data_IF_326461301814
#
_entry.id   IF_326461301814
#
_cell.length_a   1.000
_cell.length_b   1.000
_cell.length_c   1.000
_cell.angle_alpha   90.00
_cell.angle_beta   90.00
_cell.angle_gamma   90.00
#
_symmetry.space_group_name_H-M   'P 1'
#
loop_
_entity.id
_entity.type
_entity.pdbx_description
1 polymer ?
#
# COMPACT_ATOMS: atom_id res chain seq x y z
N UNK A 1 -19.91 13.96 -9.91
CA UNK A 1 -20.57 12.88 -10.65
C UNK A 1 -20.84 11.45 -9.93
N UNK A 2 -20.14 11.46 -8.37
CA UNK A 2 -20.23 10.52 -7.51
C UNK A 2 -21.81 10.84 -7.06
N UNK A 3 -22.05 11.99 -6.55
CA UNK A 3 -23.44 12.11 -5.82
C UNK A 3 -24.91 11.75 -6.82
N UNK A 4 -24.33 12.49 -8.07
CA UNK A 4 -25.16 12.61 -9.35
C UNK A 4 -25.61 11.21 -9.14
N UNK A 5 -24.67 9.99 -9.23
CA UNK A 5 -25.01 8.31 -9.25
C UNK A 5 -25.35 8.26 -8.35
N UNK A 6 -25.63 8.40 -6.81
CA UNK A 6 -26.37 7.97 -5.87
C UNK A 6 -24.79 6.83 -5.37
N UNK A 7 -23.43 7.30 -5.69
CA UNK A 7 -22.06 6.47 -5.60
C UNK A 7 -22.38 6.75 -4.08
N UNK A 8 -22.06 5.83 -3.25
CA UNK A 8 -20.92 6.14 -1.58
C UNK A 8 -20.02 5.52 -1.81
N UNK A 9 -19.11 6.74 -1.50
CA UNK A 9 -17.43 6.37 -1.75
C UNK A 9 -17.24 5.89 -0.19
N UNK A 10 -17.05 4.88 0.32
CA UNK A 10 -15.81 4.47 1.58
C UNK A 10 -14.70 3.96 1.09
N UNK A 11 -13.59 4.65 2.05
CA UNK A 11 -12.31 4.85 1.96
C UNK A 11 -11.73 3.48 3.51
N UNK A 12 -10.71 3.50 2.51
CA UNK A 12 -9.60 2.48 3.24
C UNK A 12 -9.02 3.69 4.37
N UNK A 13 -8.73 2.95 5.69
CA UNK A 13 -7.71 3.62 6.51
C UNK A 13 -5.91 3.99 5.71
N UNK A 14 -5.24 4.87 5.84
CA UNK A 14 -4.49 5.51 5.52
C UNK A 14 -3.00 4.16 5.31
N UNK A 15 -2.69 3.75 4.31
CA UNK A 15 -1.43 3.00 4.42
C UNK A 15 -1.80 1.95 4.68
N UNK A 16 -2.97 1.14 4.65
CA UNK A 16 -3.53 -0.29 4.92
C UNK A 16 -3.85 -1.06 3.99
N UNK A 17 -3.39 -1.13 3.20
CA UNK A 17 -3.40 -1.98 1.81
C UNK A 17 -4.05 -3.52 2.18
N UNK A 18 -4.41 -3.67 2.99
CA UNK A 18 -5.13 -5.16 3.97
C UNK A 18 -6.90 -4.50 3.84
N UNK A 19 -6.91 -3.65 3.80
CA UNK A 19 -8.25 -3.29 3.65
C UNK A 19 -9.08 -3.33 2.37
N UNK A 20 -8.52 -3.52 1.27
CA UNK A 20 -8.62 -3.47 -0.09
C UNK A 20 -8.04 -4.92 -0.63
N UNK A 21 -7.84 -6.12 0.48
CA UNK A 21 -6.89 -6.97 0.15
C UNK A 21 -7.22 -8.17 -0.90
N UNK A 22 -8.90 -8.58 -1.20
CA UNK A 22 -9.49 -8.72 -1.79
C UNK A 22 -8.95 -8.42 -3.64
N UNK A 23 -9.61 -7.06 -3.82
CA UNK A 23 -8.81 -6.61 -4.89
C UNK A 23 -7.19 -6.71 -4.73
N UNK A 24 -6.56 -6.34 -4.01
CA UNK A 24 -5.07 -6.86 -4.27
C UNK A 24 -4.51 -8.30 -4.09
N UNK A 25 -5.63 -8.95 -4.10
CA UNK A 25 -5.11 -10.63 -4.04
C UNK A 25 -5.85 -11.18 -5.91
N UNK A 26 -6.88 -10.32 -6.54
CA UNK A 26 -7.46 -10.55 -7.55
C UNK A 26 -6.12 -10.10 -8.80
N UNK A 27 -5.62 -8.33 -8.08
CA UNK A 27 -4.76 -7.90 -9.19
C UNK A 27 -3.43 -8.71 -9.09
N UNK A 28 -3.01 -9.33 -8.09
CA UNK A 28 -1.80 -10.03 -8.37
C UNK A 28 -2.14 -11.68 -9.02
N UNK A 29 -3.35 -12.42 -9.03
CA UNK A 29 -3.74 -13.15 -9.90
C UNK A 29 -3.43 -12.92 -11.51
N UNK A 30 -4.10 -11.73 -11.54
CA UNK A 30 -4.33 -11.47 -13.15
C UNK A 30 -2.80 -10.96 -13.38
N UNK A 31 -1.61 -10.41 -12.63
CA UNK A 31 -0.42 -9.99 -13.09
C UNK A 31 0.10 -11.32 -13.26
N UNK A 32 -0.16 -12.28 -12.39
CA UNK A 32 1.17 -13.72 -12.37
C UNK A 32 0.31 -14.22 -14.02
N UNK A 33 -0.94 -14.09 -14.48
CA UNK A 33 -1.58 -14.95 -15.60
C UNK A 33 -0.54 -13.94 -16.83
N UNK A 34 -0.34 -12.57 -16.60
CA UNK A 34 -0.42 -11.68 -17.47
C UNK A 34 0.85 -12.04 -18.02
N UNK A 35 2.02 -12.00 -17.29
CA UNK A 35 3.77 -12.49 -16.87
C UNK A 35 3.65 -13.89 -18.00
N UNK A 36 2.95 -14.46 -17.37
CA UNK A 36 3.27 -16.18 -17.93
C UNK A 36 2.54 -15.60 -19.70
N UNK A 37 1.82 -14.97 -20.13
CA UNK A 37 1.34 -14.78 -21.14
C UNK A 37 2.41 -14.05 -21.94
N UNK A 38 2.49 -13.21 -21.75
CA UNK A 38 4.15 -12.27 -22.01
C UNK A 38 5.09 -12.79 -22.26
N UNK A 39 5.39 -13.97 -21.33
CA UNK A 39 6.56 -14.81 -21.24
C UNK A 39 6.26 -16.02 -22.53
N UNK A 40 5.40 -16.58 -22.76
CA UNK A 40 5.21 -17.39 -23.37
C UNK A 40 4.51 -17.28 -24.90
N UNK A 41 3.97 -16.34 -25.18
CA UNK A 41 3.14 -16.09 -26.68
C UNK A 41 3.72 -14.88 -27.01
N UNK A 42 4.57 -13.95 -26.80
CA UNK A 42 5.29 -13.18 -27.76
C UNK A 42 4.36 -11.87 -27.71
N UNK A 43 4.22 -10.76 -27.26
CA UNK A 43 3.51 -9.84 -27.37
C UNK A 43 3.09 -8.70 -26.18
N UNK A 44 2.54 -7.68 -26.76
CA UNK A 44 2.25 -6.55 -25.26
C UNK A 44 1.22 -7.00 -24.56
N UNK A 45 1.02 -6.53 -23.08
CA UNK A 45 -0.03 -7.15 -22.35
C UNK A 45 -1.47 -6.81 -22.19
N UNK A 46 -1.40 -5.78 -23.31
CA UNK A 46 -3.11 -5.34 -23.96
C UNK A 46 -3.71 -6.24 -24.55
N UNK A 47 -3.08 -6.71 -25.49
CA UNK A 47 -3.94 -7.88 -26.52
C UNK A 47 -4.18 -9.36 -25.64
N UNK A 48 -3.55 -9.85 -24.26
CA UNK A 48 -3.92 -10.59 -23.94
C UNK A 48 -4.66 -10.36 -22.63
N UNK A 49 -5.31 -8.97 -22.39
CA UNK A 49 -6.04 -8.50 -21.22
C UNK A 49 -7.23 -9.21 -21.43
N UNK A 50 -7.81 -9.07 -22.54
CA UNK A 50 -9.26 -9.95 -22.64
C UNK A 50 -9.47 -11.68 -22.66
N UNK A 51 -7.84 -12.12 -22.77
CA UNK A 51 -8.01 -13.07 -22.74
C UNK A 51 -7.61 -13.66 -21.22
N UNK A 52 -7.00 -13.19 -20.70
CA UNK A 52 -6.77 -13.18 -18.98
C UNK A 52 -8.16 -13.09 -18.57
N UNK A 53 -8.46 -12.01 -18.92
CA UNK A 53 -10.10 -11.73 -17.73
C UNK A 53 -10.81 -12.56 -17.90
N UNK A 54 -11.24 -13.43 -19.79
CA UNK A 54 -12.33 -14.23 -19.75
C UNK A 54 -11.86 -15.44 -19.41
N UNK A 55 -10.68 -16.03 -18.72
CA UNK A 55 -9.81 -17.32 -18.09
C UNK A 55 -9.54 -16.85 -16.55
N UNK A 56 -10.11 -15.55 -16.32
CA UNK A 56 -10.15 -15.73 -14.68
C UNK A 56 -11.70 -15.87 -14.45
N UNK A 57 -12.34 -14.96 -15.44
CA UNK A 57 -14.10 -15.03 -14.79
C UNK A 57 -14.27 -16.48 -15.19
N UNK A 58 -13.81 -17.44 -15.91
CA UNK A 58 -14.12 -18.90 -16.62
C UNK A 58 -13.59 -20.07 -15.58
N UNK A 59 -12.93 -19.43 -14.46
CA UNK A 59 -11.71 -20.42 -13.85
C UNK A 59 -12.52 -20.55 -12.25
N UNK A 60 -12.42 -22.27 -11.65
CA UNK A 60 -12.96 -22.23 -10.60
C UNK A 60 -12.20 -21.58 -9.13
N UNK A 61 -13.34 -20.82 -8.80
CA UNK A 61 -12.65 -20.40 -7.35
C UNK A 61 -13.42 -21.17 -6.27
N UNK A 62 -11.72 -21.24 -5.19
CA UNK A 62 -12.15 -22.70 -4.24
C UNK A 62 -12.99 -21.55 -3.02
N UNK A 63 -12.95 -20.38 -3.00
CA UNK A 63 -13.94 -19.73 -1.67
C UNK A 63 -15.71 -19.96 -2.44
N UNK A 64 -15.71 -19.58 -3.19
CA UNK A 64 -17.15 -19.83 -4.23
C UNK A 64 -17.75 -20.89 -4.55
N UNK A 65 -16.81 -22.12 -4.60
CA UNK A 65 -17.05 -23.44 -5.31
C UNK A 65 -17.33 -23.41 -6.48
N UNK A 66 -17.48 -22.25 -7.54
CA UNK A 66 -17.83 -22.15 -8.71
C UNK A 66 -17.11 -21.05 -9.53
N UNK A 67 -17.48 -20.82 -11.09
CA UNK A 67 -16.38 -19.62 -11.49
C UNK A 67 -17.37 -18.59 -11.52
N UNK A 68 -16.28 -16.97 -11.21
CA UNK A 68 -17.10 -16.23 -10.92
C UNK A 68 -17.83 -15.55 -12.03
N UNK A 69 -18.18 -15.95 -13.31
CA UNK A 69 -19.28 -15.86 -14.17
C UNK A 69 -20.71 -16.24 -14.31
N UNK A 70 -20.30 -17.56 -13.78
CA UNK A 70 -21.80 -18.88 -13.35
C UNK A 70 -22.52 -17.87 -11.99
N UNK A 71 -21.61 -17.27 -11.02
CA UNK A 71 -22.21 -16.61 -9.61
C UNK A 71 -22.27 -15.44 -10.00
N UNK A 72 -22.06 -14.72 -11.08
CA UNK A 72 -22.20 -13.44 -11.50
C UNK A 72 -23.91 -13.69 -12.28
N UNK A 73 -23.67 -14.57 -13.49
CA UNK A 73 -24.76 -14.39 -14.50
C UNK A 73 -26.11 -15.60 -14.33
N UNK A 74 -25.59 -16.55 -12.83
CA UNK A 74 -26.30 -17.75 -12.68
C UNK A 74 -26.29 -18.84 -13.79
N UNK A 75 -25.41 -18.78 -15.19
CA UNK A 75 -25.08 -19.75 -15.93
C UNK A 75 -24.13 -19.96 -16.19
N UNK A 76 -23.57 -20.97 -16.67
CA UNK A 76 -21.79 -21.44 -17.39
C UNK A 76 -22.04 -20.57 -18.67
N UNK A 77 -20.86 -20.05 -18.35
CA UNK A 77 -20.33 -19.22 -19.68
C UNK A 77 -19.55 -20.34 -20.91
N UNK A 78 -20.39 -19.89 -22.22
CA UNK A 78 -20.39 -20.61 -23.29
C UNK A 78 -18.73 -19.77 -24.01
N UNK A 79 -17.75 -20.83 -23.92
CA UNK A 79 -16.24 -20.42 -24.67
C UNK A 79 -16.42 -21.78 -25.46
N UNK A 80 -15.50 -21.37 -26.48
CA UNK A 80 -15.33 -22.33 -27.82
C UNK A 80 -14.86 -23.43 -27.24
N UNK A 81 -14.49 -23.96 -25.85
CA UNK A 81 -13.81 -25.25 -25.78
C UNK A 81 -15.59 -25.98 -24.62
N UNK A 82 -16.02 -25.21 -24.77
CA UNK A 82 -17.72 -25.77 -23.73
C UNK A 82 -18.29 -25.51 -25.24
N UNK A 83 -18.68 -26.18 -25.97
CA UNK A 83 -20.14 -25.19 -26.54
C UNK A 83 -20.94 -26.37 -26.84
N UNK A 84 -20.47 -27.67 -25.97
CA UNK A 84 -21.73 -28.84 -25.79
C UNK A 84 -22.96 -28.57 -25.07
N UNK A 85 -23.73 -27.08 -25.06
CA UNK A 85 -25.23 -27.06 -25.31
C UNK A 85 -26.05 -26.30 -26.50
N UNK A 86 -25.45 -27.56 -27.61
CA UNK A 86 -26.01 -26.37 -28.92
C UNK A 86 -27.27 -27.48 -28.67
N UNK A 87 -28.76 -26.48 -27.98
CA UNK A 87 -30.02 -26.82 -27.31
C UNK A 87 -30.94 -26.02 -26.78
N UNK A 88 -30.42 -25.22 -26.24
CA UNK A 88 -31.70 -24.02 -25.39
C UNK A 88 -31.39 -22.90 -26.31
N UNK A 89 -32.56 -22.70 -27.20
CA UNK A 89 -33.25 -21.68 -26.97
C UNK A 89 -34.51 -21.30 -26.45
N UNK A 90 -34.33 -21.26 -24.92
CA UNK A 90 -35.50 -20.68 -24.12
C UNK A 90 -35.19 -19.45 -23.59
N UNK A 91 -35.69 -18.64 -24.05
CA UNK A 91 -35.98 -17.13 -24.22
C UNK A 91 -36.39 -17.54 -22.36
N UNK A 92 -35.39 -16.91 -21.89
CA UNK A 92 -36.29 -16.57 -19.80
C UNK A 92 -37.09 -17.28 -19.13
N UNK A 93 -37.22 -18.62 -18.78
CA UNK A 93 -38.18 -18.93 -18.54
C UNK A 93 -38.32 -18.57 -16.70
N UNK A 94 -39.46 -18.25 -15.89
CA UNK A 94 -39.43 -17.80 -15.14
C UNK A 94 -38.71 -18.44 -13.51
N UNK A 95 -38.85 -19.92 -13.53
CA UNK A 95 -38.14 -20.56 -13.17
C UNK A 95 -36.53 -19.98 -12.84
N UNK A 96 -35.88 -19.48 -13.37
CA UNK A 96 -34.72 -19.28 -13.57
C UNK A 96 -34.22 -18.41 -12.12
N UNK A 97 -35.64 -17.28 -12.09
CA UNK A 97 -35.39 -16.53 -10.60
C UNK A 97 -35.29 -17.20 -8.95
N UNK A 98 -35.90 -18.44 -9.21
CA UNK A 98 -35.86 -19.36 -7.89
C UNK A 98 -34.19 -19.65 -7.76
N UNK A 99 -34.13 -20.34 -9.05
CA UNK A 99 -32.71 -21.17 -8.88
C UNK A 99 -31.23 -20.18 -8.77
N UNK A 100 -31.30 -19.28 -9.47
CA UNK A 100 -30.66 -18.45 -9.35
C UNK A 100 -30.79 -17.66 -7.56
N UNK A 101 -31.46 -17.51 -7.56
CA UNK A 101 -31.63 -17.19 -5.88
C UNK A 101 -31.17 -18.25 -4.90
N UNK A 102 -31.40 -19.56 -5.39
CA UNK A 102 -30.57 -20.46 -4.19
C UNK A 102 -29.33 -20.08 -4.51
N UNK A 103 -28.55 -20.50 -5.71
CA UNK A 103 -27.34 -20.73 -6.20
C UNK A 103 -26.48 -19.55 -5.03
N UNK A 104 -27.06 -18.32 -5.23
CA UNK A 104 -26.90 -17.01 -4.81
C UNK A 104 -26.79 -16.82 -2.83
N UNK A 105 -27.85 -17.91 -2.22
CA UNK A 105 -27.86 -17.83 -1.13
C UNK A 105 -26.38 -19.03 -0.72
N UNK A 106 -26.54 -19.73 -1.36
CA UNK A 106 -25.09 -20.82 -1.35
C UNK A 106 -23.80 -20.07 -1.60
N UNK A 107 -23.77 -19.40 -2.56
CA UNK A 107 -22.71 -18.85 -2.50
C UNK A 107 -22.30 -17.95 -1.58
N UNK A 108 -23.14 -16.94 -0.68
CA UNK A 108 -23.52 -16.31 0.37
C UNK A 108 -22.72 -16.93 1.44
N UNK A 109 -22.81 -17.92 1.96
CA UNK A 109 -22.97 -19.22 2.84
C UNK A 109 -21.30 -19.46 2.42
N UNK A 110 -21.07 -19.84 1.46
CA UNK A 110 -19.33 -20.33 0.89
C UNK A 110 -18.81 -18.95 1.14
N UNK A 111 -19.25 -17.95 0.98
CA UNK A 111 -18.58 -16.52 1.26
C UNK A 111 -18.04 -16.29 2.69
N UNK A 112 -19.08 -16.22 3.33
CA UNK A 112 -19.28 -15.89 5.10
C UNK A 112 -18.23 -17.08 5.45
N UNK A 113 -18.42 -18.93 4.92
CA UNK A 113 -17.54 -19.96 5.92
C UNK A 113 -15.95 -19.49 4.92
N UNK A 114 -15.83 -18.68 3.71
CA UNK A 114 -14.75 -18.89 3.77
C UNK A 114 -13.66 -17.62 4.39
N UNK A 115 -14.52 -16.50 4.33
CA UNK A 115 -14.34 -14.90 5.07
C UNK A 115 -14.01 -15.55 6.98
N UNK A 116 -14.70 -16.37 7.32
CA UNK A 116 -14.70 -16.56 8.67
C UNK A 116 -13.17 -18.10 9.05
N UNK A 117 -13.17 -18.78 7.85
CA UNK A 117 -11.82 -19.10 7.54
C UNK A 117 -10.68 -18.22 8.19
N UNK A 118 -10.68 -16.74 7.02
CA UNK A 118 -9.59 -16.23 6.72
C UNK A 118 -9.45 -15.40 8.06
N UNK A 119 -10.73 -14.91 8.50
CA UNK A 119 -10.70 -14.67 9.78
C UNK A 119 -10.16 -15.34 11.22
N UNK A 120 -10.26 -16.26 11.27
CA UNK A 120 -9.89 -17.43 11.98
C UNK A 120 -8.13 -17.24 12.56
N UNK A 121 -7.55 -17.90 10.83
CA UNK A 121 -6.48 -17.45 10.18
C UNK A 121 -5.28 -16.59 11.04
N UNK A 122 -6.40 -15.31 10.42
CA UNK A 122 -5.35 -13.82 10.78
C UNK A 122 -5.93 -13.43 12.38
N UNK A 123 -6.70 -13.48 13.31
CA UNK A 123 -7.04 -13.50 14.21
C UNK A 123 -5.96 -14.12 15.51
N UNK A 124 -6.24 -15.84 15.17
CA UNK A 124 -5.06 -16.66 15.92
C UNK A 124 -3.54 -15.93 16.06
N UNK A 125 -3.52 -14.85 14.69
CA UNK A 125 -1.91 -14.07 14.94
C UNK A 125 -1.66 -13.22 15.33
N UNK A 126 -3.02 -12.28 15.58
CA UNK A 126 -2.59 -11.14 15.88
C UNK A 126 -3.03 -10.74 17.40
N UNK A 127 -2.08 -9.82 18.20
CA UNK A 127 -2.35 -9.69 19.13
C UNK A 127 -2.61 -8.57 19.74
N UNK A 128 -4.20 -8.46 20.80
CA UNK A 128 -4.55 -7.76 21.13
C UNK A 128 -4.29 -6.48 21.86
N UNK A 129 -3.72 -5.23 20.92
CA UNK A 129 -3.19 -3.96 21.32
C UNK A 129 -4.58 -2.89 21.42
N UNK A 130 -5.02 -2.68 22.49
CA UNK A 130 -5.92 -1.88 22.98
C UNK A 130 -5.18 -0.32 23.33
N UNK A 131 -5.77 0.93 22.93
CA UNK A 131 -5.08 2.02 23.39
C UNK A 131 -6.00 2.78 23.91
N UNK A 132 -6.02 3.67 24.85
CA UNK A 132 -7.07 4.85 25.26
C UNK A 132 -7.23 5.99 25.03
N UNK A 133 -7.80 6.67 24.61
CA UNK A 133 -7.99 8.03 24.02
C UNK A 133 -7.51 9.00 25.14
N UNK A 134 -6.08 9.73 24.72
CA UNK A 134 -5.10 10.16 26.19
C UNK A 134 -3.97 9.83 25.84
N UNK A 135 -4.14 8.32 25.75
CA UNK A 135 -2.30 7.72 25.73
C UNK A 135 -1.74 8.27 24.16
N UNK A 136 -0.35 8.32 24.50
CA UNK A 136 0.89 8.47 23.68
C UNK A 136 1.03 7.37 22.53
N UNK A 137 1.15 7.26 21.66
CA UNK A 137 1.68 6.03 21.10
C UNK A 137 2.80 6.75 19.96
N UNK A 138 3.57 5.54 19.20
CA UNK A 138 4.40 6.11 18.24
C UNK A 138 3.52 5.38 17.00
N UNK A 139 4.06 6.62 16.06
CA UNK A 139 3.25 5.46 14.80
C UNK A 139 4.31 5.07 13.86
N UNK A 140 4.31 4.16 13.08
CA UNK A 140 4.98 3.02 12.29
C UNK A 140 5.35 4.05 10.69
N UNK A 141 6.67 4.70 10.48
CA UNK A 141 6.91 5.37 9.68
C UNK A 141 7.44 4.27 8.18
N UNK A 142 6.68 4.04 7.00
CA UNK A 142 6.79 2.60 6.21
C UNK A 142 8.59 2.59 5.67
N UNK A 143 9.37 2.37 5.65
CA UNK A 143 10.91 2.22 5.04
C UNK A 143 10.34 2.10 3.14
N UNK A 144 10.09 3.07 2.36
CA UNK A 144 10.67 2.36 0.81
C UNK A 144 12.07 2.18 0.60
N UNK A 145 12.10 1.02 0.35
CA UNK A 145 13.19 0.76 -0.04
C UNK A 145 14.05 2.25 -1.46
N UNK A 146 15.01 2.86 -0.65
CA UNK A 146 15.69 3.53 -1.26
C UNK A 146 15.47 5.20 -0.73
N UNK A 147 14.86 5.55 0.65
CA UNK A 147 14.61 6.53 1.17
C UNK A 147 15.63 6.89 1.94
N UNK A 148 16.05 7.73 1.81
CA UNK A 148 17.18 8.40 2.74
C UNK A 148 16.98 9.02 4.24
N UNK A 149 17.19 8.42 5.21
CA UNK A 149 16.74 8.84 6.27
C UNK A 149 17.49 9.13 7.26
N UNK A 150 17.81 10.27 8.19
CA UNK A 150 18.59 10.93 8.70
C UNK A 150 20.48 10.23 8.74
N UNK A 151 20.78 10.78 7.02
CA UNK A 151 22.27 10.56 6.86
C UNK A 151 22.51 9.18 6.57
N UNK A 152 21.68 8.10 6.89
CA UNK A 152 21.82 6.56 7.55
C UNK A 152 21.18 5.44 6.16
N UNK A 153 21.67 6.02 5.47
CA UNK A 153 21.07 4.33 4.19
C UNK A 153 20.65 3.17 4.92
N UNK A 154 19.27 2.34 5.14
CA UNK A 154 18.79 1.38 5.42
C UNK A 154 18.54 0.82 6.50
N UNK A 155 19.02 -0.48 7.51
CA UNK A 155 19.09 -0.70 8.47
C UNK A 155 18.73 -0.21 9.65
N UNK A 156 19.42 1.20 10.07
CA UNK A 156 19.58 1.67 11.01
C UNK A 156 18.83 3.28 11.44
N UNK A 157 17.78 3.26 10.18
CA UNK A 157 17.13 4.39 10.58
C UNK A 157 15.54 4.20 11.73
N UNK A 158 15.26 5.31 12.43
CA UNK A 158 14.28 4.88 13.62
C UNK A 158 12.97 4.69 12.34
N UNK A 159 11.97 3.15 12.71
CA UNK A 159 10.99 2.84 12.24
C UNK A 159 9.60 3.43 12.36
N UNK A 160 9.43 4.45 13.75
CA UNK A 160 8.67 4.54 14.30
C UNK A 160 8.89 6.18 14.62
N UNK A 161 8.09 7.07 14.82
CA UNK A 161 7.75 8.58 14.92
C UNK A 161 6.62 8.91 16.23
N UNK A 162 7.68 9.61 17.11
CA UNK A 162 5.95 10.11 17.86
C UNK A 162 6.50 9.91 19.26
N UNK A 163 6.25 10.50 20.16
CA UNK A 163 4.76 10.13 20.53
C UNK A 163 3.50 10.90 19.79
N UNK A 164 2.48 10.60 19.33
CA UNK A 164 1.30 11.19 18.82
C UNK A 164 -0.16 10.77 20.21
N UNK A 165 -0.62 11.78 20.59
CA UNK A 165 -1.74 11.71 21.23
C UNK A 165 -3.26 10.97 20.82
N UNK A 166 -3.70 9.91 20.75
CA UNK A 166 -5.13 9.56 21.13
C UNK A 166 -6.09 10.15 21.25
N UNK A 167 -6.75 11.39 19.89
CA UNK A 167 -7.51 12.16 20.18
C UNK A 167 -8.88 11.13 19.97
N UNK A 168 -9.33 10.27 19.26
CA UNK A 168 -10.90 9.70 19.17
C UNK A 168 -10.01 8.09 18.77
N UNK A 169 -11.09 7.09 19.17
CA UNK A 169 -11.46 5.92 18.91
C UNK A 169 -12.88 5.59 17.71
N UNK A 170 -12.14 5.37 16.39
CA UNK A 170 -12.77 5.56 15.49
C UNK A 170 -13.73 3.85 15.18
N UNK A 171 -12.79 2.85 16.03
CA UNK A 171 -13.60 1.77 15.69
C UNK A 171 -12.24 0.72 16.91
N UNK A 172 -12.63 -0.51 16.92
CA UNK A 172 -11.87 -1.53 17.63
C UNK A 172 -9.87 -1.48 16.82
N UNK A 173 -10.22 -1.19 15.79
CA UNK A 173 -8.94 -1.47 15.36
C UNK A 173 -8.45 -0.28 14.16
N UNK A 174 -8.86 1.27 14.89
CA UNK A 174 -8.90 2.04 14.03
C UNK A 174 -8.95 3.77 15.09
N UNK A 175 -7.85 4.21 15.11
CA UNK A 175 -6.98 5.45 16.34
C UNK A 175 -7.19 6.66 15.38
N UNK A 176 -7.93 7.69 15.74
CA UNK A 176 -7.43 9.02 14.91
C UNK A 176 -6.41 9.89 16.44
N UNK A 177 -5.17 10.02 15.50
CA UNK A 177 -4.15 10.66 16.32
C UNK A 177 -4.03 12.16 16.31
N UNK A 178 -3.64 13.15 17.10
CA UNK A 178 -3.31 14.32 17.29
C UNK A 178 -1.49 14.60 16.17
N UNK A 179 -1.96 14.65 14.87
CA UNK A 179 -0.68 15.17 14.37
C UNK A 179 -0.43 16.81 14.29
N UNK A 180 0.82 16.99 14.18
CA UNK A 180 1.25 18.59 14.28
C UNK A 180 1.26 19.13 12.29
N UNK A 181 1.16 20.02 12.35
CA UNK A 181 0.87 21.16 11.07
C UNK A 181 1.30 20.32 9.88
N UNK A 182 2.87 20.04 10.40
CA UNK A 182 3.45 19.55 9.31
C UNK A 182 3.19 18.15 8.89
N UNK A 183 2.26 17.38 9.35
CA UNK A 183 1.71 16.46 9.03
C UNK A 183 0.23 16.10 8.46
N UNK A 184 -0.39 17.74 7.94
CA UNK A 184 -1.93 17.69 7.83
C UNK A 184 -2.28 17.49 6.46
N UNK A 185 -1.17 16.84 5.48
CA UNK A 185 -1.63 16.44 4.41
C UNK A 185 -1.44 14.54 4.54
N UNK A 186 -1.11 13.74 5.53
CA UNK A 186 -2.13 12.77 5.77
C UNK A 186 -3.01 12.41 6.78
N UNK A 187 -4.04 11.68 6.31
CA UNK A 187 -5.20 11.05 6.74
C UNK A 187 -4.47 10.89 8.54
N UNK A 188 -5.45 11.17 9.31
CA UNK A 188 -4.87 11.60 10.64
C UNK A 188 -5.16 9.85 11.34
N UNK A 189 -6.09 9.06 10.92
CA UNK A 189 -6.78 7.30 11.21
C UNK A 189 -5.56 6.94 10.47
N UNK A 190 -5.26 5.88 11.74
CA UNK A 190 -4.68 4.94 11.85
C UNK A 190 -4.73 3.69 12.23
N UNK A 191 -4.47 2.53 11.54
CA UNK A 191 -4.84 0.79 11.85
C UNK A 191 -3.98 0.84 13.34
N UNK A 192 -4.29 0.07 14.25
CA UNK A 192 -3.40 -0.71 15.64
C UNK A 192 -2.29 -0.90 15.23
N UNK A 193 -2.19 -1.93 13.94
CA UNK A 193 -0.94 -2.52 13.33
C UNK A 193 0.55 -1.66 12.99
N UNK A 194 0.02 0.07 12.66
CA UNK A 194 0.35 0.95 12.43
C UNK A 194 1.12 1.64 14.15
N UNK A 195 0.72 1.19 15.19
CA UNK A 195 0.41 1.75 15.94
C UNK A 195 1.72 1.16 17.31
N UNK A 196 2.41 1.56 18.17
CA UNK A 196 3.14 0.86 19.00
C UNK A 196 2.96 2.05 20.63
N UNK A 197 2.68 1.20 21.69
CA UNK A 197 2.33 1.78 22.61
C UNK A 197 3.62 3.05 23.02
N UNK A 198 3.94 3.93 23.33
CA UNK A 198 5.13 4.82 23.95
C UNK A 198 4.96 4.58 25.54
N UNK A 199 6.05 4.20 25.99
CA UNK A 199 6.27 3.78 27.24
C UNK A 199 7.41 4.83 27.58
N UNK A 200 7.45 5.73 27.24
CA UNK A 200 8.10 7.12 27.83
C UNK A 200 7.36 8.22 28.27
N UNK A 201 7.99 8.38 29.43
CA UNK A 201 7.37 9.50 30.55
C UNK A 201 6.48 10.71 29.48
N UNK A 202 6.05 11.44 29.79
CA UNK A 202 5.66 12.52 28.71
C UNK A 202 6.21 13.88 29.25
N UNK A 203 7.14 13.74 29.75
CA UNK A 203 8.00 14.73 30.67
C UNK A 203 9.29 14.80 29.72
N UNK A 204 9.91 13.44 29.30
CA UNK A 204 11.06 13.52 28.66
C UNK A 204 10.99 13.70 26.99
N UNK A 205 10.23 15.02 26.75
CA UNK A 205 10.02 15.13 25.32
C UNK A 205 10.90 15.44 24.76
N UNK A 206 11.68 15.06 23.90
CA UNK A 206 12.59 15.15 22.62
C UNK A 206 11.67 15.99 21.78
N UNK A 207 11.77 17.40 21.68
CA UNK A 207 11.19 18.00 21.37
C UNK A 207 10.65 17.24 19.23
N UNK A 208 9.75 17.45 18.84
CA UNK A 208 9.24 16.71 18.04
C UNK A 208 9.29 18.00 16.68
N UNK A 209 9.98 18.98 16.97
CA UNK A 209 10.82 20.16 15.95
C UNK A 209 11.88 19.25 15.43
N UNK A 210 12.28 18.54 16.02
CA UNK A 210 13.69 17.36 15.19
C UNK A 210 13.43 17.03 13.62
N UNK A 211 11.97 16.73 13.07
CA UNK A 211 12.23 15.87 12.49
C UNK A 211 10.60 16.35 11.25
N UNK A 212 10.99 17.21 10.38
CA UNK A 212 10.09 17.34 8.94
C UNK A 212 9.83 15.92 8.67
N UNK A 213 8.39 16.38 8.35
CA UNK A 213 7.71 14.78 7.09
C UNK A 213 6.45 15.57 6.37
N UNK A 214 6.67 15.14 5.50
CA UNK A 214 6.32 15.70 4.35
C UNK A 214 4.40 14.78 4.64
N UNK A 215 3.50 15.35 3.37
CA UNK A 215 2.32 14.53 3.51
C UNK A 215 2.28 13.07 2.73
N UNK A 216 3.45 13.26 2.95
CA UNK A 216 3.65 11.27 1.96
C UNK A 216 4.00 10.78 3.57
N UNK A 217 4.22 11.12 4.58
CA UNK A 217 4.95 10.42 6.08
C UNK A 217 6.50 10.48 5.41
N UNK A 218 7.29 11.13 4.79
CA UNK A 218 8.72 10.98 4.39
C UNK A 218 9.43 12.03 4.99
N UNK A 219 10.65 12.28 5.52
CA UNK A 219 11.89 13.50 6.58
C UNK A 219 12.23 14.45 5.30
N UNK A 220 11.77 15.61 5.20
CA UNK A 220 12.33 16.52 4.71
C UNK A 220 14.01 17.11 5.66
N UNK A 221 15.25 16.97 5.07
CA UNK A 221 15.73 17.56 5.34
C UNK A 221 16.26 18.67 4.44
N UNK A 222 16.69 20.19 4.81
CA UNK A 222 17.16 20.96 3.75
C UNK A 222 18.68 21.26 4.08
N UNK A 223 19.26 20.96 3.02
CA UNK A 223 20.24 20.97 2.31
C UNK A 223 20.84 22.38 2.03
N UNK A 224 22.04 22.24 2.87
CA UNK A 224 22.46 24.10 2.88
C UNK A 224 23.65 24.21 2.22
N UNK A 225 24.96 23.46 1.99
CA UNK A 225 25.83 23.32 1.09
C UNK A 225 26.23 22.60 0.35
N UNK A 226 27.50 22.28 -0.48
CA UNK A 226 28.02 21.68 -1.31
C UNK A 226 29.81 22.30 -0.76
N UNK A 227 30.35 21.44 0.59
CA UNK A 227 31.51 21.79 0.32
C UNK A 227 32.82 21.69 0.07
N UNK A 228 32.72 20.35 -0.66
CA UNK A 228 34.25 19.84 -1.55
C UNK A 228 33.30 18.38 -2.48
N UNK A 229 34.74 18.25 -3.17
CA UNK A 229 34.25 17.18 -4.01
C UNK A 229 35.45 16.50 -3.92
N UNK A 230 35.16 15.27 -4.34
CA UNK A 230 36.13 13.74 -4.80
C UNK A 230 35.77 13.09 -5.49
N UNK A 231 37.09 12.30 -5.80
CA UNK A 231 36.48 11.25 -6.53
C UNK A 231 37.28 10.04 -6.12
N UNK A 232 36.30 9.17 -6.50
CA UNK A 232 36.83 7.50 -6.05
C UNK A 232 36.74 6.88 -6.97
N UNK A 233 38.38 6.22 -6.88
CA UNK A 233 38.33 5.10 -8.16
C UNK A 233 37.95 3.68 -7.96
N UNK A 234 37.45 2.87 -8.16
CA UNK A 234 36.56 1.76 -8.26
C UNK A 234 37.51 1.12 -9.02
N UNK A 235 37.64 -0.28 -8.74
CA UNK A 235 38.20 -1.80 -9.90
C UNK A 235 37.92 -1.44 -11.31
N UNK A 236 36.44 -0.70 -11.47
CA UNK A 236 35.97 -0.53 -12.96
C UNK A 236 35.63 0.57 -13.12
N UNK A 237 35.40 1.64 -12.48
CA UNK A 237 34.84 3.27 -12.25
C UNK A 237 35.35 4.34 -11.92
N UNK A 238 35.08 5.35 -12.32
CA UNK A 238 35.71 6.65 -11.20
C UNK A 238 33.97 7.12 -10.82
N UNK A 239 33.60 6.94 -9.49
CA UNK A 239 32.92 7.76 -9.13
C UNK A 239 33.04 9.21 -8.02
N UNK A 240 32.18 10.62 -9.04
CA UNK A 240 32.32 11.51 -8.05
C UNK A 240 31.40 11.37 -6.82
N UNK A 241 31.91 11.88 -5.81
CA UNK A 241 31.43 12.30 -4.40
C UNK A 241 31.62 13.57 -4.13
N UNK A 242 30.29 14.13 -3.15
CA UNK A 242 30.10 15.45 -2.72
C UNK A 242 30.52 15.40 -1.73
N UNK A 243 30.94 16.04 -0.66
CA UNK A 243 31.04 16.64 0.62
C UNK A 243 29.59 17.20 0.99
N UNK A 244 28.43 16.73 1.16
CA UNK A 244 27.22 17.76 2.04
C UNK A 244 27.31 17.99 2.94
N UNK A 245 26.62 19.32 3.09
CA UNK A 245 26.26 20.65 4.37
C UNK A 245 24.94 19.53 4.82
N UNK A 246 24.34 19.31 5.76
CA UNK A 246 23.16 19.23 6.18
C UNK A 246 22.82 20.39 7.21
N UNK A 247 21.57 21.07 6.93
CA UNK A 247 21.11 21.63 8.23
C UNK A 247 20.13 20.87 9.59
N UNK A 248 21.48 19.78 9.94
CA UNK A 248 20.87 18.74 10.98
C UNK A 248 20.49 20.16 12.42
N UNK A 249 19.54 19.93 13.04
CA UNK A 249 19.22 20.49 14.37
C UNK A 249 19.85 20.01 15.54
N UNK A 250 20.85 18.50 15.33
CA UNK A 250 21.24 17.85 16.29
C UNK A 250 23.22 18.61 16.22
N UNK A 251 23.16 19.89 15.03
CA UNK A 251 24.94 20.01 14.81
C UNK A 251 24.95 19.91 12.97
N UNK A 252 26.17 20.59 12.67
CA UNK A 252 26.57 20.68 11.25
C UNK A 252 26.71 19.01 11.16
N UNK A 253 25.71 18.14 10.06
CA UNK A 253 26.64 17.14 9.57
C UNK A 253 27.16 17.06 8.31
N UNK A 254 27.99 16.13 8.04
CA UNK A 254 28.97 15.97 6.61
C UNK A 254 28.53 14.58 6.29
N UNK A 255 27.65 14.13 5.33
CA UNK A 255 27.89 12.96 4.82
C UNK A 255 28.77 13.14 3.30
N UNK A 256 29.22 12.24 2.55
CA UNK A 256 29.56 11.99 1.10
C UNK A 256 28.87 11.29 0.13
N UNK A 257 28.06 11.78 -0.52
CA UNK A 257 27.23 11.35 -1.39
C UNK A 257 27.87 11.38 -2.99
N UNK A 258 26.71 10.81 -3.65
CA UNK A 258 26.88 10.55 -4.99
C UNK A 258 26.56 11.66 -5.89
N UNK A 259 27.30 12.25 -6.68
CA UNK A 259 27.21 13.93 -6.94
C UNK A 259 26.53 13.49 -7.85
N UNK A 260 25.87 12.21 -8.53
CA UNK A 260 25.07 12.13 -10.11
C UNK A 260 23.98 11.97 -9.03
N UNK A 261 23.50 11.36 -7.92
CA UNK A 261 22.20 11.70 -7.66
C UNK A 261 21.76 12.87 -6.71
N UNK A 262 23.03 13.83 -6.38
CA UNK A 262 22.69 15.08 -5.90
C UNK A 262 22.00 15.96 -7.01
N UNK A 263 23.02 15.68 -8.20
CA UNK A 263 22.65 16.67 -9.21
C UNK A 263 20.93 16.49 -9.56
N UNK A 264 20.34 15.26 -9.21
CA UNK A 264 18.89 14.78 -9.99
C UNK A 264 17.83 14.97 -9.00
N UNK A 265 18.21 15.57 -7.16
CA UNK A 265 17.37 16.21 -6.34
C UNK A 265 17.76 17.22 -6.18
N UNK A 266 18.94 17.94 -6.08
CA UNK A 266 18.92 19.35 -5.79
C UNK A 266 20.30 20.10 -6.91
N UNK A 267 19.81 20.11 -8.25
CA UNK A 267 20.01 20.80 -9.13
C UNK A 267 20.67 22.18 -9.20
N UNK A 268 19.76 23.12 -8.55
CA UNK A 268 19.93 24.40 -7.85
C UNK A 268 21.20 24.71 -7.19
N UNK A 269 21.89 23.59 -6.51
CA UNK A 269 23.18 23.54 -5.85
C UNK A 269 24.45 23.38 -6.47
N UNK A 270 24.14 22.55 -7.33
CA UNK A 270 25.42 22.85 -8.71
C UNK A 270 25.57 24.04 -9.94
N UNK A 271 24.30 24.66 -9.39
CA UNK A 271 23.90 25.87 -10.89
C UNK A 271 25.18 26.97 -11.06
N UNK A 272 25.57 27.10 -9.33
CA UNK A 272 26.69 28.53 -8.87
C UNK A 272 28.13 28.21 -9.03
N UNK A 273 29.09 27.42 -9.82
CA UNK A 273 30.33 27.23 -10.20
C UNK A 273 30.43 27.39 -11.52
N UNK A 274 30.19 28.48 -11.93
CA UNK A 274 30.55 28.81 -13.35
C UNK A 274 30.69 30.16 -13.21
N UNK A 275 31.74 30.59 -12.75
CA UNK A 275 32.73 32.26 -12.64
C UNK A 275 34.20 31.98 -12.52
#
# INVERSE_FOLDING_TARGET
MQEVLGIKLDMSTAYHPQTDGQCERTIQTLKDMLRACVLDLEGSWDVYLPLVEFSYNSSYHSSVRCVPFEALYGRKCRSLIMWAEIGERHLIRPELVPETTEKILQIKDRLKVARDRQKSYADKRRKSLEFSVGEHVLLKVSPWKGVERFGKKGKLAPRFVGPFEIIEMIGLVAYRLRLPEDLNGVHDTFDVSNLKKCLADPTLQVPFNEIQVDAKLKFMEELVEILKREFKKLKRSIIAIVNVRWNSKHGLEFTWEREDQMKLKYSHLFSSSSS
#
